data_IF_959218413753
#
_entry.id   IF_959218413753
#
_cell.length_a   1.000
_cell.length_b   1.000
_cell.length_c   1.000
_cell.angle_alpha   90.00
_cell.angle_beta   90.00
_cell.angle_gamma   90.00
#
_symmetry.space_group_name_H-M   'P 1'
#
loop_
_entity.id
_entity.type
_entity.pdbx_description
1 polymer ?
#
# COMPACT_ATOMS: atom_id res chain seq x y z
N UNK A 1 -0.23 13.40 -10.62
CA UNK A 1 -1.20 13.00 -11.55
C UNK A 1 -2.74 12.99 -11.20
N UNK A 2 -3.84 13.70 -11.64
CA UNK A 2 -4.91 13.59 -11.51
C UNK A 2 -5.56 12.37 -11.47
N UNK A 3 -5.88 11.79 -10.30
CA UNK A 3 -6.36 10.44 -10.50
C UNK A 3 -7.92 10.37 -10.36
N UNK A 4 -8.82 9.94 -11.83
CA UNK A 4 -9.84 10.16 -11.82
C UNK A 4 -11.16 9.15 -10.77
N UNK A 5 -10.16 8.83 -10.18
CA UNK A 5 -11.10 7.32 -8.91
C UNK A 5 -11.52 8.72 -7.81
N UNK A 6 -12.32 8.01 -6.85
CA UNK A 6 -12.22 8.62 -6.01
C UNK A 6 -11.09 7.10 -4.51
N UNK A 7 -10.31 7.69 -4.05
CA UNK A 7 -9.89 7.21 -3.55
C UNK A 7 -9.50 7.21 -1.69
N UNK A 8 -8.44 6.62 -1.15
CA UNK A 8 -8.57 6.55 0.20
C UNK A 8 -7.68 6.41 1.18
N UNK A 9 -7.88 6.95 1.82
CA UNK A 9 -6.17 7.02 3.39
C UNK A 9 -6.03 5.94 4.01
N UNK A 10 -7.53 5.59 4.28
CA UNK A 10 -7.93 4.35 5.59
C UNK A 10 -7.54 3.48 5.30
N UNK A 11 -5.84 3.30 5.93
CA UNK A 11 -5.23 2.00 6.62
C UNK A 11 -5.88 1.31 7.47
N UNK A 12 -6.40 1.34 8.17
CA UNK A 12 -7.13 0.25 8.73
C UNK A 12 -8.16 -0.27 8.38
N UNK A 13 -8.96 0.33 7.46
CA UNK A 13 -9.77 -0.75 6.07
C UNK A 13 -8.99 -1.30 5.24
N UNK A 14 -7.65 -0.43 4.71
CA UNK A 14 -6.78 -1.26 3.88
C UNK A 14 -6.42 -2.48 4.58
N UNK A 15 -5.59 -2.39 5.89
CA UNK A 15 -5.32 -3.74 6.17
C UNK A 15 -6.21 -4.67 6.34
N UNK A 16 -7.44 -4.43 6.81
CA UNK A 16 -8.61 -5.32 7.30
C UNK A 16 -8.73 -6.20 5.72
N UNK A 17 -9.27 -5.41 4.64
CA UNK A 17 -9.38 -5.88 3.49
C UNK A 17 -7.95 -6.88 2.91
N UNK A 18 -6.93 -6.39 3.24
CA UNK A 18 -6.08 -7.62 3.18
C UNK A 18 -5.53 -8.93 3.91
N UNK A 19 -6.03 -8.26 5.20
CA UNK A 19 -6.46 -9.55 6.14
C UNK A 19 -7.33 -10.54 5.80
N UNK A 20 -8.31 -9.95 4.85
CA UNK A 20 -9.60 -11.13 4.31
C UNK A 20 -8.82 -11.26 3.38
N UNK A 21 -7.59 -11.22 2.76
CA UNK A 21 -6.92 -12.20 1.68
C UNK A 21 -7.32 -11.70 0.16
N UNK A 22 -7.83 -9.93 -0.03
CA UNK A 22 -8.25 -9.58 -1.03
C UNK A 22 -7.08 -8.71 -1.32
N UNK A 23 -7.25 -8.33 -2.91
CA UNK A 23 -5.89 -7.68 -3.18
C UNK A 23 -6.74 -6.16 -4.00
N UNK A 24 -6.03 -5.27 -3.46
CA UNK A 24 -6.53 -3.93 -3.05
C UNK A 24 -5.45 -2.70 -4.25
N UNK A 25 -6.00 -2.18 -5.65
CA UNK A 25 -5.41 -1.69 -6.22
C UNK A 25 -5.49 -0.40 -5.80
N UNK A 26 -4.10 0.64 -5.46
CA UNK A 26 -3.33 1.48 -5.09
C UNK A 26 -2.77 1.96 -6.29
N UNK A 27 -2.06 3.43 -5.67
CA UNK A 27 -1.48 4.21 -6.16
C UNK A 27 -0.43 4.29 -5.22
N UNK A 28 0.98 4.53 -5.24
CA UNK A 28 2.28 4.54 -3.91
C UNK A 28 3.24 5.62 -4.83
N UNK A 29 3.56 6.35 -3.67
CA UNK A 29 4.71 7.29 -4.04
C UNK A 29 6.45 6.58 -4.34
N UNK A 30 7.07 6.77 -4.46
CA UNK A 30 8.42 6.24 -4.62
C UNK A 30 9.31 7.22 -4.73
N UNK A 31 10.23 7.71 -4.19
CA UNK A 31 10.78 8.61 -3.97
C UNK A 31 12.13 7.96 -4.88
N UNK A 32 12.62 8.93 -5.94
CA UNK A 32 13.82 8.31 -6.69
C UNK A 32 14.91 9.73 -7.28
N UNK A 33 15.87 10.17 -6.77
CA UNK A 33 16.81 11.24 -7.31
C UNK A 33 16.16 12.74 -7.06
N UNK A 34 15.36 13.19 -5.72
CA UNK A 34 14.88 14.42 -5.40
C UNK A 34 13.69 14.15 -6.57
N UNK A 35 12.94 13.19 -7.03
CA UNK A 35 11.52 13.02 -7.92
C UNK A 35 10.65 12.05 -7.17
N UNK A 36 9.33 12.54 -7.05
CA UNK A 36 8.95 11.35 -6.33
C UNK A 36 7.53 10.69 -7.51
N UNK A 37 7.98 9.54 -7.80
CA UNK A 37 7.02 8.64 -9.03
C UNK A 37 5.83 8.49 -8.30
N UNK A 38 4.79 8.43 -9.26
CA UNK A 38 3.34 7.98 -8.88
C UNK A 38 3.22 6.54 -9.50
N UNK A 39 2.78 5.43 -9.38
CA UNK A 39 2.64 4.42 -9.66
C UNK A 39 1.15 3.69 -9.39
N UNK A 40 0.64 3.18 -9.97
CA UNK A 40 -0.46 1.84 -9.99
C UNK A 40 -0.12 0.74 -9.47
N UNK A 41 -0.35 0.04 -7.94
CA UNK A 41 0.31 -1.02 -7.48
C UNK A 41 -0.99 -2.06 -7.14
N UNK A 42 -0.52 -2.88 -6.78
CA UNK A 42 -1.29 -4.13 -6.08
C UNK A 42 -0.78 -4.10 -5.00
N UNK A 43 -1.98 -3.62 -3.78
CA UNK A 43 -1.45 -4.11 -2.28
C UNK A 43 -2.26 -5.70 -1.93
N UNK A 44 -1.58 -6.69 -1.60
CA UNK A 44 -1.82 -7.61 -0.74
C UNK A 44 -1.18 -8.46 0.64
N UNK A 45 -1.86 -9.17 1.14
CA UNK A 45 -0.87 -9.97 2.33
C UNK A 45 0.02 -11.33 1.56
N UNK A 46 0.99 -11.19 2.16
CA UNK A 46 2.12 -12.46 0.96
C UNK A 46 2.17 -13.10 1.88
N UNK A 47 1.93 -12.97 3.33
CA UNK A 47 2.24 -14.15 4.70
C UNK A 47 1.90 -14.07 6.05
N UNK A 48 1.51 -14.28 6.96
CA UNK A 48 1.32 -13.92 8.33
C UNK A 48 2.20 -12.74 9.03
N UNK A 49 1.58 -11.76 8.91
CA UNK A 49 1.39 -10.13 9.64
C UNK A 49 2.64 -9.54 7.96
N UNK A 50 2.59 -10.38 6.81
CA UNK A 50 3.30 -10.15 6.01
C UNK A 50 2.71 -9.44 4.76
N UNK A 51 2.63 -7.72 4.25
CA UNK A 51 1.71 -7.12 3.87
C UNK A 51 3.01 -6.65 2.16
N UNK A 52 2.76 -6.38 1.04
CA UNK A 52 3.59 -5.96 0.35
C UNK A 52 2.19 -5.06 -1.06
N UNK A 53 2.99 -3.99 -1.52
CA UNK A 53 2.70 -3.10 -2.37
C UNK A 53 3.78 -3.07 -3.72
N UNK A 54 2.96 -3.52 -4.81
CA UNK A 54 4.06 -3.68 -6.00
C UNK A 54 3.51 -3.39 -6.75
N UNK A 55 4.04 -2.94 -8.03
CA UNK A 55 4.16 -2.58 -9.36
C UNK A 55 5.16 -3.15 -10.49
N UNK A 56 4.99 -4.37 -11.28
CA UNK A 56 5.70 -4.97 -12.58
C UNK A 56 6.88 -5.62 -11.52
N UNK A 57 6.83 -5.64 -10.83
CA UNK A 57 7.71 -7.09 -9.91
C UNK A 57 8.91 -5.95 -9.17
N UNK A 58 8.50 -4.68 -8.64
CA UNK A 58 8.81 -3.68 -7.98
C UNK A 58 8.16 -3.59 -6.77
N UNK A 59 9.06 -3.62 -5.71
CA UNK A 59 7.98 -3.17 -4.24
C UNK A 59 8.48 -1.76 -4.01
N UNK A 60 6.75 -1.19 -3.47
CA UNK A 60 6.92 0.25 -3.62
C UNK A 60 6.88 0.99 -2.25
N UNK A 61 6.58 -0.47 -1.14
CA UNK A 61 6.07 -0.35 0.42
C UNK A 61 6.03 -2.11 0.47
N UNK A 62 6.30 -1.88 1.81
CA UNK A 62 6.35 -3.56 2.96
C UNK A 62 6.09 -3.66 4.18
N UNK A 63 5.12 -4.14 4.70
CA UNK A 63 5.21 -4.13 6.03
C UNK A 63 5.26 -5.79 6.49
N UNK A 64 5.89 -5.89 7.53
CA UNK A 64 6.12 -6.92 8.46
C UNK A 64 6.12 -7.19 9.86
N UNK A 65 5.27 -7.41 10.39
CA UNK A 65 4.55 -7.69 12.20
C UNK A 65 5.45 -8.08 12.79
N UNK A 66 6.63 -8.89 12.08
CA UNK A 66 7.31 -9.92 13.04
C UNK A 66 9.15 -9.50 13.05
N UNK A 67 8.89 -8.18 12.04
CA UNK A 67 10.41 -7.23 11.79
C UNK A 67 10.43 -6.12 11.83
N UNK A 68 9.29 -5.22 11.99
CA UNK A 68 8.98 -3.87 11.90
C UNK A 68 8.82 -3.47 13.34
N UNK A 69 10.08 -3.65 13.80
CA UNK A 69 10.00 -3.17 15.57
C UNK A 69 9.50 -1.65 16.38
N UNK A 70 9.44 -1.02 15.11
CA UNK A 70 9.23 0.52 15.75
C UNK A 70 8.25 1.19 14.49
N UNK A 71 7.55 0.67 13.73
CA UNK A 71 7.00 1.18 13.02
C UNK A 71 5.79 0.56 12.23
N UNK A 72 4.44 0.89 12.70
CA UNK A 72 3.15 0.43 12.59
C UNK A 72 2.60 -0.08 10.88
N UNK A 73 1.86 -0.62 10.69
CA UNK A 73 1.42 -1.00 8.82
C UNK A 73 1.14 0.47 8.78
N UNK A 74 -0.04 1.47 9.20
CA UNK A 74 -0.21 2.61 8.84
C UNK A 74 1.01 3.58 8.53
N UNK A 75 2.13 3.39 9.44
CA UNK A 75 3.41 4.73 9.18
C UNK A 75 3.99 4.21 7.89
N UNK A 76 4.11 2.67 7.42
CA UNK A 76 4.38 2.51 5.96
C UNK A 76 3.26 2.54 5.32
N UNK A 77 2.44 2.60 4.54
CA UNK A 77 1.36 2.85 4.37
C UNK A 77 1.41 4.64 4.21
N UNK A 78 1.64 5.46 5.07
CA UNK A 78 2.23 6.86 5.15
C UNK A 78 3.18 7.06 4.31
N UNK A 79 4.00 6.77 4.60
CA UNK A 79 5.45 7.11 4.33
C UNK A 79 5.50 6.59 2.70
N UNK A 80 4.77 5.85 2.17
CA UNK A 80 4.90 5.62 0.32
C UNK A 80 3.29 6.44 -0.38
N UNK A 81 2.70 7.37 0.91
CA UNK A 81 1.57 7.89 0.16
C UNK A 81 0.44 6.82 -0.19
N UNK A 82 0.65 5.95 0.03
CA UNK A 82 -0.54 4.50 -0.42
C UNK A 82 -1.99 5.38 -0.55
N UNK A 83 -2.36 5.02 -1.60
CA UNK A 83 -4.06 6.08 -1.78
C UNK A 83 -4.43 4.49 -2.67
N UNK A 84 -5.33 4.16 -2.14
CA UNK A 84 -6.37 2.80 -2.62
C UNK A 84 -7.68 3.46 -3.09
N UNK A 85 -8.06 2.44 -4.16
CA UNK A 85 -9.41 2.74 -4.55
C UNK A 85 -9.90 1.55 -3.89
N UNK A 86 -11.32 2.42 -3.03
CA UNK A 86 -12.41 1.45 -2.02
C UNK A 86 -13.21 0.42 -3.13
N UNK A 87 -13.40 -0.78 -2.50
CA UNK A 87 -13.76 -1.78 -3.54
C UNK A 87 -15.39 -1.96 -3.48
N UNK A 88 -16.65 -1.48 -4.28
CA UNK A 88 -17.43 -1.69 -3.84
C UNK A 88 -17.89 -3.23 -3.54
N UNK A 89 -18.01 -3.50 -2.32
CA UNK A 89 -17.88 -4.76 -1.62
C UNK A 89 -19.45 -4.57 -0.89
#
# INVERSE_FOLDING_TARGET
>A
MNIPYRTSRDYQLLKKLLDEGKEIVCFADFPIDNRIFRDVCKARKIGEGRYSITCRGCEYASFWENHNYKWTFEDEMQMANIEFIEPNI
#
